data_IF_472878412614
#
_entry.id   IF_472878412614
#
_cell.length_a   1.000
_cell.length_b   1.000
_cell.length_c   1.000
_cell.angle_alpha   90.00
_cell.angle_beta   90.00
_cell.angle_gamma   90.00
#
_symmetry.space_group_name_H-M   'P 1'
#
loop_
_entity.id
_entity.type
_entity.pdbx_description
1 polymer ?
#
# COMPACT_ATOMS: atom_id res chain seq x y z
N UNK A 1 12.55 13.79 -1.95
CA UNK A 1 11.76 13.11 -2.93
C UNK A 1 11.84 11.43 -1.97
N UNK A 2 10.21 11.02 -1.70
CA UNK A 2 10.02 9.75 -1.26
C UNK A 2 10.05 9.05 -3.04
N UNK A 3 10.46 7.77 -2.58
CA UNK A 3 10.73 6.57 -3.64
C UNK A 3 9.75 5.05 -2.83
N UNK A 4 9.14 4.93 -3.73
CA UNK A 4 8.50 3.42 -3.58
C UNK A 4 8.74 2.56 -4.44
N UNK A 5 8.76 0.87 -3.90
CA UNK A 5 9.61 -0.35 -4.86
C UNK A 5 8.51 -1.11 -4.62
N UNK A 6 8.70 -2.29 -5.12
CA UNK A 6 7.77 -3.36 -5.28
C UNK A 6 8.92 -4.30 -3.74
N UNK A 7 8.33 -4.85 -2.96
CA UNK A 7 9.11 -5.74 -1.85
C UNK A 7 10.13 -6.97 -2.40
N UNK A 8 8.92 -7.10 -3.57
CA UNK A 8 9.51 -8.76 -3.72
C UNK A 8 10.25 -8.73 -5.32
N UNK A 9 10.39 -7.43 -6.39
CA UNK A 9 11.05 -7.62 -7.57
C UNK A 9 12.05 -6.16 -7.68
N UNK A 10 11.32 -5.29 -6.69
CA UNK A 10 12.34 -3.95 -6.09
C UNK A 10 11.62 -3.03 -7.83
N UNK A 11 11.04 -3.62 -8.59
CA UNK A 11 10.16 -2.32 -9.65
C UNK A 11 10.35 -0.64 -8.48
N UNK A 12 10.47 -0.12 -9.13
CA UNK A 12 9.89 1.31 -9.05
C UNK A 12 8.55 1.55 -9.21
N UNK A 13 8.23 2.20 -8.46
CA UNK A 13 6.51 2.53 -8.45
C UNK A 13 6.53 3.83 -8.47
N UNK A 14 7.52 4.70 -7.91
CA UNK A 14 7.52 5.93 -7.80
C UNK A 14 7.23 6.63 -9.55
N UNK A 15 5.59 7.35 -9.53
CA UNK A 15 5.43 8.32 -10.35
C UNK A 15 4.85 9.35 -10.90
N UNK A 16 4.34 10.09 -11.69
CA UNK A 16 4.13 11.32 -11.79
C UNK A 16 5.08 12.46 -10.77
N UNK A 17 6.22 12.41 -11.24
CA UNK A 17 7.43 13.13 -10.62
C UNK A 17 7.72 12.96 -9.31
N UNK A 18 7.14 11.53 -8.34
CA UNK A 18 7.34 11.39 -7.54
C UNK A 18 6.14 11.81 -6.44
N UNK A 19 4.70 12.51 -6.83
CA UNK A 19 3.84 12.66 -5.87
C UNK A 19 2.62 11.09 -5.87
N UNK A 20 3.01 10.69 -6.66
CA UNK A 20 2.47 9.07 -6.32
C UNK A 20 3.12 8.00 -6.46
N UNK A 21 2.43 7.14 -6.54
CA UNK A 21 2.92 5.85 -6.61
C UNK A 21 2.09 4.67 -7.20
N UNK A 22 2.55 3.72 -8.20
CA UNK A 22 1.28 3.06 -8.85
C UNK A 22 1.56 1.71 -8.77
N UNK A 23 -0.01 1.08 -8.27
CA UNK A 23 0.19 -0.23 -8.40
C UNK A 23 -1.03 -1.03 -9.10
N UNK A 24 -1.17 -2.10 -9.52
CA UNK A 24 -2.26 -2.84 -9.97
C UNK A 24 -3.35 -3.50 -8.76
N UNK A 25 -4.34 -2.61 -8.74
CA UNK A 25 -6.00 -3.21 -8.37
C UNK A 25 -6.11 -4.20 -8.91
N UNK A 26 -6.70 -5.17 -8.39
CA UNK A 26 -7.83 -6.59 -8.83
C UNK A 26 -8.95 -6.07 -7.65
N UNK A 27 -10.25 -6.04 -8.29
CA UNK A 27 -11.30 -5.84 -7.70
C UNK A 27 -11.99 -7.25 -7.85
N UNK A 28 -12.60 -8.04 -7.39
CA UNK A 28 -12.87 -9.25 -6.84
C UNK A 28 -14.58 -9.27 -6.92
N UNK A 29 -15.15 -10.45 -7.37
CA UNK A 29 -16.80 -10.28 -7.01
C UNK A 29 -17.37 -11.90 -7.08
N UNK A 30 -17.97 -12.57 -7.21
CA UNK A 30 -18.73 -13.97 -7.33
C UNK A 30 -18.83 -13.87 -8.56
N UNK A 31 -19.18 -12.93 -9.62
CA UNK A 31 -19.13 -13.01 -11.05
C UNK A 31 -18.32 -11.95 -12.12
N UNK A 32 -17.56 -11.54 -11.55
CA UNK A 32 -16.30 -10.80 -12.46
C UNK A 32 -14.81 -10.44 -11.23
N UNK A 33 -14.39 -10.45 -12.30
CA UNK A 33 -12.72 -9.82 -11.81
C UNK A 33 -12.55 -8.65 -12.28
N UNK A 34 -11.91 -7.20 -12.43
CA UNK A 34 -11.50 -6.22 -13.03
C UNK A 34 -10.18 -5.92 -12.23
N UNK A 35 -9.44 -5.84 -13.15
CA UNK A 35 -8.07 -5.07 -12.96
C UNK A 35 -7.86 -3.72 -13.28
N UNK A 36 -7.22 -2.68 -12.28
CA UNK A 36 -6.79 -1.57 -13.15
C UNK A 36 -5.35 -0.51 -12.46
N UNK A 37 -5.05 0.29 -12.84
CA UNK A 37 -3.94 0.67 -12.20
C UNK A 37 -4.62 1.45 -10.89
N UNK A 38 -3.37 1.42 -9.96
CA UNK A 38 -4.28 2.72 -8.94
C UNK A 38 -2.56 3.65 -8.98
N UNK A 39 -3.32 4.77 -8.71
CA UNK A 39 -2.41 5.84 -8.18
C UNK A 39 -2.76 6.24 -6.83
N UNK A 40 -1.92 5.99 -5.48
CA UNK A 40 -2.32 6.59 -4.42
C UNK A 40 -0.91 7.45 -4.12
N UNK A 41 -1.49 8.70 -3.17
CA UNK A 41 -0.18 9.81 -2.96
C UNK A 41 0.83 9.28 -2.53
N UNK A 42 2.08 9.86 -2.66
CA UNK A 42 3.11 9.64 -1.92
C UNK A 42 3.77 10.29 -0.80
N UNK A 43 2.70 10.98 -0.06
CA UNK A 43 2.69 11.68 1.05
C UNK A 43 1.59 10.76 1.87
N UNK A 44 2.63 10.39 3.23
CA UNK A 44 2.11 9.75 4.24
C UNK A 44 0.87 10.61 5.24
N UNK A 45 -0.04 10.18 5.17
CA UNK A 45 -1.72 10.84 5.75
C UNK A 45 -2.01 11.42 4.68
N UNK A 46 -1.72 11.34 3.10
CA UNK A 46 -2.96 11.43 2.07
C UNK A 46 -3.59 10.93 1.36
N UNK A 47 -4.89 10.35 1.73
CA UNK A 47 -5.88 9.51 1.00
C UNK A 47 -6.45 9.92 -0.25
N UNK A 48 -6.98 9.14 -0.41
CA UNK A 48 -7.59 9.04 -2.04
C UNK A 48 -6.59 8.25 -3.12
N UNK A 49 -7.47 7.61 -4.36
CA UNK A 49 -6.40 7.11 -5.24
C UNK A 49 -6.81 7.50 -6.45
N UNK A 50 -5.84 7.96 -7.56
CA UNK A 50 -6.55 7.88 -8.88
C UNK A 50 -6.73 6.49 -10.19
N UNK A 51 -7.43 6.53 -10.51
CA UNK A 51 -7.58 5.22 -11.00
C UNK A 51 -8.90 5.05 -12.43
N UNK A 52 -8.97 4.66 -13.12
CA UNK A 52 -9.61 4.66 -14.73
C UNK A 52 -10.96 5.23 -14.15
N UNK A 53 -12.00 6.47 -14.76
CA UNK A 53 -13.01 6.59 -14.36
C UNK A 53 -14.08 6.00 -14.79
N UNK A 54 -14.20 5.02 -16.02
CA UNK A 54 -14.99 3.67 -15.99
C UNK A 54 -15.22 3.12 -14.79
N UNK A 55 -14.62 2.94 -13.74
CA UNK A 55 -14.63 2.09 -12.02
C UNK A 55 -15.15 2.46 -11.66
N UNK A 56 -16.43 2.41 -10.90
CA UNK A 56 -16.67 2.78 -9.65
C UNK A 56 -16.45 2.29 -8.30
N UNK A 57 -16.57 2.25 -7.54
CA UNK A 57 -15.73 1.31 -6.07
C UNK A 57 -16.31 2.07 -5.31
N UNK A 58 -16.90 0.98 -4.21
CA UNK A 58 -17.96 2.07 -3.49
C UNK A 58 -17.46 1.52 -2.34
N UNK A 59 -17.59 2.12 -1.29
CA UNK A 59 -17.22 2.33 0.42
C UNK A 59 -17.24 1.05 0.62
N UNK A 60 -16.26 0.52 1.53
CA UNK A 60 -16.23 -0.78 1.98
C UNK A 60 -15.19 -1.72 1.38
N UNK A 61 -15.21 -1.68 -0.54
CA UNK A 61 -14.98 -2.82 -1.36
C UNK A 61 -13.40 -3.09 -0.95
N UNK A 62 -13.12 -4.09 -0.60
CA UNK A 62 -11.49 -4.25 -0.64
C UNK A 62 -11.25 -4.46 -2.11
N UNK A 63 -9.59 -3.84 -2.31
CA UNK A 63 -8.92 -3.74 -3.56
C UNK A 63 -7.69 -5.10 -2.88
N UNK A 64 -7.57 -5.28 -4.00
CA UNK A 64 -6.21 -6.87 -4.52
C UNK A 64 -5.31 -5.89 -4.54
N UNK A 65 -4.42 -5.33 -4.18
CA UNK A 65 -3.00 -4.92 -4.82
C UNK A 65 -1.61 -5.93 -4.93
N UNK A 66 -1.91 -5.80 -5.87
CA UNK A 66 -0.31 -6.37 -6.45
C UNK A 66 0.38 -5.66 -7.10
N UNK A 67 2.20 -6.10 -7.30
CA UNK A 67 3.14 -5.65 -8.65
C UNK A 67 2.24 -5.08 -9.93
N UNK A 68 2.83 -4.04 -10.46
CA UNK A 68 2.13 -3.71 -11.65
C UNK A 68 3.32 -4.24 -12.73
N UNK A 69 4.75 -4.76 -12.33
CA UNK A 69 5.42 -5.61 -13.26
C UNK A 69 4.50 -6.95 -13.08
N UNK A 70 4.44 -7.34 -15.06
CA UNK A 70 3.93 -8.37 -14.93
C UNK A 70 4.57 -9.86 -14.89
N UNK A 71 6.14 -9.60 -14.32
CA UNK A 71 6.80 -10.91 -14.18
C UNK A 71 6.75 -11.16 -12.66
N UNK A 72 6.39 -10.45 -12.14
CA UNK A 72 6.43 -10.44 -10.59
C UNK A 72 4.76 -10.81 -10.03
N UNK A 73 4.20 -9.74 -9.90
CA UNK A 73 2.24 -9.90 -9.97
C UNK A 73 2.22 -10.26 -8.69
N UNK A 74 3.13 -10.18 -7.95
CA UNK A 74 2.65 -10.91 -6.44
C UNK A 74 2.04 -9.76 -5.79
N UNK A 75 1.17 -10.17 -4.96
CA UNK A 75 0.11 -9.34 -3.77
C UNK A 75 1.20 -8.67 -2.78
N UNK A 76 0.64 -7.03 -2.57
CA UNK A 76 1.29 -6.80 -1.45
C UNK A 76 0.26 -6.58 0.04
N UNK A 77 -0.83 -7.67 -0.14
CA UNK A 77 -1.07 -8.05 1.07
C UNK A 77 -0.01 -8.70 2.37
N UNK A 78 -0.26 -7.78 3.90
CA UNK A 78 0.93 -8.50 4.74
C UNK A 78 0.55 -9.82 4.95
N UNK A 79 1.54 -10.21 6.02
CA UNK A 79 1.08 -11.80 6.47
C UNK A 79 0.04 -11.47 7.47
N UNK A 80 -0.29 -10.20 8.22
CA UNK A 80 -0.35 -10.48 9.94
C UNK A 80 -2.51 -10.11 9.71
N UNK A 81 -2.62 -9.15 8.35
CA UNK A 81 -3.93 -8.18 8.14
C UNK A 81 -3.89 -8.39 6.68
N UNK A 82 -5.32 -8.60 6.53
CA UNK A 82 -5.85 -9.17 5.21
C UNK A 82 -6.30 -7.77 4.66
N UNK A 83 -6.33 -6.60 5.67
CA UNK A 83 -6.86 -5.06 4.93
C UNK A 83 -5.82 -4.20 4.83
N UNK A 84 -4.37 -5.16 4.98
CA UNK A 84 -3.39 -3.89 4.87
C UNK A 84 -2.76 -4.56 3.69
N UNK A 85 -1.78 -3.61 3.02
CA UNK A 85 -1.04 -3.73 2.09
C UNK A 85 0.20 -3.41 2.53
N UNK A 86 1.37 -3.48 2.33
CA UNK A 86 2.89 -3.19 2.47
C UNK A 86 3.71 -2.99 1.04
N UNK A 87 4.54 -1.83 1.22
CA UNK A 87 5.38 -1.53 -0.15
C UNK A 87 6.75 -1.12 0.51
N UNK A 88 7.81 -1.74 -0.14
CA UNK A 88 8.74 -0.60 0.42
C UNK A 88 9.01 0.83 0.07
N UNK A 89 9.65 1.80 1.08
CA UNK A 89 9.55 2.93 0.54
C UNK A 89 11.32 3.41 0.85
N UNK A 90 12.01 4.29 0.10
CA UNK A 90 12.81 5.29 0.79
C UNK A 90 11.99 6.70 1.07
N UNK A 91 13.12 7.01 1.77
CA UNK A 91 12.94 8.28 2.30
C UNK A 91 14.17 9.45 1.27
N UNK A 92 14.19 10.76 1.85
CA UNK A 92 15.06 11.55 0.98
C UNK A 92 16.34 11.82 1.28
N UNK A 93 16.42 10.56 3.03
CA UNK A 93 17.83 10.20 3.28
C UNK A 93 18.61 9.06 2.71
N UNK A 94 17.67 8.33 1.74
CA UNK A 94 17.73 6.93 1.87
C UNK A 94 17.79 6.08 3.22
N UNK A 95 16.94 6.32 3.95
CA UNK A 95 16.73 5.26 4.87
C UNK A 95 15.34 4.37 4.38
N UNK A 96 15.80 3.02 4.29
CA UNK A 96 14.60 2.33 4.48
C UNK A 96 13.65 1.87 5.34
N UNK A 97 12.04 2.32 4.65
CA UNK A 97 11.28 1.93 5.56
C UNK A 97 9.97 1.06 4.49
N UNK A 98 8.71 0.66 5.78
CA UNK A 98 7.82 0.09 4.72
C UNK A 98 6.44 0.89 5.28
N UNK A 99 5.87 1.37 3.87
CA UNK A 99 4.59 2.37 3.78
C UNK A 99 3.33 0.99 4.21
N UNK A 100 3.05 1.05 4.91
CA UNK A 100 1.45 0.11 4.95
C UNK A 100 0.17 1.00 5.15
N UNK A 101 -0.55 0.65 4.46
CA UNK A 101 -1.91 0.88 4.05
C UNK A 101 -2.82 0.08 3.83
N UNK A 102 -4.34 0.93 3.92
CA UNK A 102 -5.58 0.00 3.90
C UNK A 102 -6.16 -0.07 2.49
N UNK A 103 -6.46 -1.50 2.54
CA UNK A 103 -6.93 -1.74 1.06
C UNK A 103 -8.40 -1.95 0.75
N UNK A 104 -9.18 -1.53 2.15
CA UNK A 104 -10.71 -1.89 2.12
C UNK A 104 -11.20 0.33 1.50
N UNK A 105 -11.62 0.16 0.37
CA UNK A 105 -12.08 1.84 -0.17
C UNK A 105 -12.59 2.87 0.88
N UNK A 106 -12.10 3.69 1.01
CA UNK A 106 -13.23 4.60 2.02
C UNK A 106 -12.42 4.48 3.24
N UNK A 107 -11.32 3.23 3.83
CA UNK A 107 -11.03 3.71 4.92
C UNK A 107 -9.18 3.99 4.70
N UNK A 108 -9.15 4.96 6.02
CA UNK A 108 -8.03 5.87 6.03
C UNK A 108 -6.93 5.44 7.00
N UNK A 109 -5.86 4.33 6.68
CA UNK A 109 -4.77 3.99 7.60
C UNK A 109 -3.91 3.64 7.20
N UNK A 110 -3.03 4.68 7.42
CA UNK A 110 -0.96 4.63 6.78
C UNK A 110 0.08 3.99 7.73
N UNK A 111 0.87 3.26 7.89
CA UNK A 111 1.82 3.23 8.79
C UNK A 111 2.79 3.24 7.95
N UNK A 112 3.85 3.87 8.64
CA UNK A 112 5.49 3.71 8.51
C UNK A 112 6.02 2.96 9.14
N UNK A 113 6.72 2.25 8.44
CA UNK A 113 7.40 1.13 9.99
C UNK A 113 9.28 1.03 9.55
N UNK A 114 9.87 1.25 10.49
CA UNK A 114 11.28 1.23 10.32
C UNK A 114 12.00 -0.33 10.06
N UNK A 115 12.44 -0.70 8.84
CA UNK A 115 12.66 -1.82 8.36
C UNK A 115 13.82 -2.63 9.24
N UNK A 116 14.68 -1.65 9.66
CA UNK A 116 15.88 -2.46 10.50
C UNK A 116 15.28 -2.91 11.78
N UNK A 117 14.43 -1.81 12.24
CA UNK A 117 13.65 -1.91 13.93
C UNK A 117 12.71 -3.31 13.74
N UNK A 118 12.03 -2.82 12.85
CA UNK A 118 10.82 -3.46 12.81
C UNK A 118 9.76 -3.23 13.64
N UNK A 119 9.95 -1.35 13.96
CA UNK A 119 9.13 -0.74 14.47
C UNK A 119 8.28 0.12 13.54
N UNK A 120 7.28 0.53 14.60
CA UNK A 120 6.40 1.57 13.84
C UNK A 120 6.90 3.51 14.50
N UNK A 121 7.02 3.64 12.97
CA UNK A 121 7.50 5.21 13.09
C UNK A 121 6.82 6.08 13.39
N UNK A 122 5.80 6.03 12.64
CA UNK A 122 4.37 7.01 12.85
C UNK A 122 3.38 6.36 12.55
N UNK A 123 1.65 7.34 12.48
CA UNK A 123 0.46 6.45 12.21
C UNK A 123 -0.08 7.54 11.73
N UNK A 124 -0.77 7.26 10.13
CA UNK A 124 -1.60 8.30 10.02
C UNK A 124 -3.48 8.24 9.55
N UNK A 125 -4.45 9.00 9.39
CA UNK A 125 -5.93 8.46 9.49
C UNK A 125 -6.66 8.28 10.74
N UNK A 126 -7.84 8.04 10.49
CA UNK A 126 -9.08 8.02 11.73
C UNK A 126 -8.97 6.68 11.82
N UNK A 127 -8.78 5.75 10.67
CA UNK A 127 -9.09 4.39 10.97
C UNK A 127 -8.09 3.62 11.43
N UNK A 128 -6.81 4.51 11.87
CA UNK A 128 -5.84 3.65 12.65
C UNK A 128 -5.34 3.30 13.72
N UNK A 129 -6.19 3.41 14.32
CA UNK A 129 -6.60 3.03 15.97
C UNK A 129 -7.60 1.26 15.71
N UNK A 130 -7.84 0.97 14.49
CA UNK A 130 -8.56 -0.15 14.41
C UNK A 130 -7.36 -1.46 14.60
N UNK A 131 -6.12 -1.03 13.77
CA UNK A 131 -5.12 -1.71 13.28
C UNK A 131 -3.85 -1.81 14.00
N UNK A 132 -3.82 -0.48 15.25
CA UNK A 132 -2.62 -0.44 16.07
C UNK A 132 -1.75 -1.89 16.56
N UNK A 133 -2.83 -2.54 16.90
CA UNK A 133 -2.45 -3.77 17.77
C UNK A 133 -0.96 -4.67 17.10
N UNK A 134 -2.04 -4.63 15.83
CA UNK A 134 -0.93 -5.39 14.24
C UNK A 134 0.75 -4.89 14.64
N UNK A 135 0.94 -3.94 15.17
CA UNK A 135 2.34 -3.10 15.40
C UNK A 135 3.03 -3.20 16.93
N UNK A 136 1.95 -3.67 17.63
CA UNK A 136 2.35 -4.35 19.37
C UNK A 136 3.97 -5.63 19.54
N UNK A 137 3.69 -6.14 18.80
CA UNK A 137 4.89 -7.01 18.59
C UNK A 137 5.70 -6.93 17.34
N UNK A 138 6.80 -8.11 17.15
CA UNK A 138 8.10 -8.00 15.90
C UNK A 138 7.27 -8.13 14.85
N UNK A 139 7.23 -7.17 14.20
CA UNK A 139 6.90 -6.79 12.48
C UNK A 139 6.81 -7.69 11.52
N UNK A 140 6.10 -8.85 10.83
CA UNK A 140 6.37 -9.77 10.36
C UNK A 140 5.94 -9.24 8.60
N UNK A 141 6.97 -8.92 7.92
CA UNK A 141 6.82 -7.47 6.83
C UNK A 141 7.73 -8.77 5.52
N UNK A 142 6.70 -8.48 4.15
CA UNK A 142 6.92 -9.71 3.24
C UNK A 142 8.12 -9.69 2.59
N UNK A 143 8.65 -10.38 2.30
CA UNK A 143 9.92 -10.79 1.45
C UNK A 143 10.01 -11.85 0.81
#
# INVERSE_FOLDING_TARGET
>A
MRRFYCPYCNEDLTVLSGSAFKLKGILSSDFFDCSSLFYLPSTPGHFGALFDEQITIKEGARVNFCCPNDQCGRSFTTKYDHDLSQIKMLDENSEESVAIFNRIFGKHATFIVDYQKKSLRASYGEDKLEYIHEFDSEIDLIW
#
